data_IF_343289893056
#
_entry.id   IF_343289893056
#
_cell.length_a   1.000
_cell.length_b   1.000
_cell.length_c   1.000
_cell.angle_alpha   90.00
_cell.angle_beta   90.00
_cell.angle_gamma   90.00
#
_symmetry.space_group_name_H-M   'P 1'
#
loop_
_entity.id
_entity.type
_entity.pdbx_description
1 polymer ?
#
# COMPACT_ATOMS: atom_id res chain seq x y z
N UNK A 1 2.16 1.05 -50.02
CA UNK A 1 0.71 1.66 -49.85
C UNK A 1 0.54 2.65 -48.84
N UNK A 2 0.20 3.43 -48.64
CA UNK A 2 -0.01 4.91 -47.69
C UNK A 2 -0.14 3.94 -46.46
N UNK A 3 -0.02 4.32 -44.71
CA UNK A 3 -0.15 3.10 -44.11
C UNK A 3 -1.03 4.37 -43.66
N UNK A 4 -2.28 4.01 -42.89
CA UNK A 4 -3.79 4.74 -42.31
C UNK A 4 -3.31 5.61 -41.08
N UNK A 5 -2.81 4.63 -40.22
CA UNK A 5 -2.39 5.23 -38.98
C UNK A 5 -0.82 5.24 -38.86
N UNK A 6 -0.44 6.14 -37.10
CA UNK A 6 0.58 6.22 -36.93
C UNK A 6 0.84 5.47 -35.49
N UNK A 7 2.29 5.02 -34.89
CA UNK A 7 2.07 4.22 -33.67
C UNK A 7 2.19 5.38 -32.57
N UNK A 8 1.33 5.25 -31.74
CA UNK A 8 1.39 5.98 -30.39
C UNK A 8 2.00 5.87 -29.00
N UNK A 9 1.98 4.26 -29.01
CA UNK A 9 2.09 3.73 -27.40
C UNK A 9 1.36 2.30 -27.45
N UNK A 10 2.18 1.23 -26.49
CA UNK A 10 1.73 -0.06 -26.23
C UNK A 10 2.21 0.18 -24.99
N UNK A 11 0.84 -0.29 -23.92
CA UNK A 11 1.45 0.28 -22.54
C UNK A 11 0.65 -1.05 -21.49
N UNK A 12 0.96 -1.52 -20.69
CA UNK A 12 0.98 -2.44 -19.81
C UNK A 12 -0.36 -2.44 -18.50
N UNK A 13 -1.11 -3.05 -17.84
CA UNK A 13 -1.57 -2.84 -16.44
C UNK A 13 -2.25 -4.09 -16.27
N UNK A 14 -2.75 -4.04 -14.63
CA UNK A 14 -3.31 -5.28 -14.34
C UNK A 14 -4.51 -4.37 -13.32
N UNK A 15 -5.02 -2.94 -13.01
CA UNK A 15 -6.10 -2.43 -12.76
C UNK A 15 -7.22 -3.08 -13.30
N UNK A 16 -8.15 -3.65 -12.33
CA UNK A 16 -9.78 -3.54 -12.99
C UNK A 16 -9.93 -2.43 -12.68
N UNK A 17 -10.42 -1.89 -13.80
CA UNK A 17 -11.52 -0.86 -14.01
C UNK A 17 -12.77 -1.11 -13.25
N UNK A 18 -13.26 -0.02 -11.79
CA UNK A 18 -14.47 -0.51 -11.60
C UNK A 18 -15.15 1.45 -11.65
N UNK A 19 -16.12 1.65 -12.15
CA UNK A 19 -17.04 2.60 -12.25
C UNK A 19 -17.07 4.00 -11.46
N UNK A 20 -16.01 3.63 -10.64
CA UNK A 20 -15.63 4.93 -9.61
C UNK A 20 -14.08 5.09 -9.75
N UNK A 21 -14.03 5.97 -10.88
CA UNK A 21 -13.03 6.94 -11.28
C UNK A 21 -11.37 6.51 -11.13
N UNK A 22 -10.93 4.80 -10.88
CA UNK A 22 -9.67 4.57 -10.62
C UNK A 22 -9.13 4.92 -12.47
N UNK A 23 -8.25 5.85 -12.38
CA UNK A 23 -7.85 5.84 -13.53
C UNK A 23 -6.12 4.49 -13.93
N UNK A 24 -6.27 4.47 -14.94
CA UNK A 24 -5.76 2.92 -15.45
C UNK A 24 -4.24 3.02 -14.75
N UNK A 25 -3.63 2.39 -13.98
CA UNK A 25 -2.35 2.37 -13.75
C UNK A 25 -1.12 1.31 -14.63
N UNK A 26 -0.75 2.02 -15.10
CA UNK A 26 0.26 1.66 -15.98
C UNK A 26 1.38 1.22 -15.64
N UNK A 27 1.98 -0.13 -15.50
CA UNK A 27 3.49 -0.83 -15.01
C UNK A 27 3.49 -1.60 -16.12
N UNK A 28 5.22 -1.86 -15.82
CA UNK A 28 5.73 -3.10 -16.44
C UNK A 28 6.17 -4.25 -15.68
N UNK A 29 5.80 -4.19 -14.05
CA UNK A 29 6.48 -5.44 -13.12
C UNK A 29 5.37 -5.46 -12.66
N UNK A 30 5.17 -6.97 -12.09
CA UNK A 30 3.78 -7.38 -11.28
C UNK A 30 4.01 -8.04 -10.15
N UNK A 31 3.18 -8.56 -9.42
CA UNK A 31 3.53 -9.59 -8.07
C UNK A 31 2.21 -10.56 -8.62
N UNK A 32 2.60 -11.42 -8.74
CA UNK A 32 2.03 -12.55 -8.64
C UNK A 32 0.85 -12.64 -7.44
N UNK A 33 0.51 -12.61 -6.67
CA UNK A 33 -0.19 -13.17 -5.64
C UNK A 33 -1.37 -12.50 -5.46
N UNK A 34 -1.24 -11.02 -6.43
CA UNK A 34 -2.27 -9.55 -6.73
C UNK A 34 -3.02 -9.73 -7.93
N UNK A 35 -1.83 -10.58 -9.17
CA UNK A 35 -1.54 -10.61 -10.88
C UNK A 35 -3.00 -11.57 -10.92
N UNK A 36 -4.31 -11.25 -11.88
CA UNK A 36 -5.11 -11.46 -12.24
C UNK A 36 -5.57 -12.11 -13.51
N UNK A 37 -5.49 -10.76 -14.42
CA UNK A 37 -5.34 -10.13 -15.27
C UNK A 37 -4.31 -8.72 -15.56
N UNK A 38 -3.05 -9.50 -17.28
CA UNK A 38 -2.46 -8.71 -17.81
C UNK A 38 -3.19 -7.75 -18.89
N UNK A 39 -3.48 -6.82 -19.15
CA UNK A 39 -3.96 -5.96 -20.12
C UNK A 39 -2.89 -5.48 -21.04
N UNK A 40 -2.62 -5.15 -22.27
CA UNK A 40 -2.18 -4.79 -23.18
C UNK A 40 -3.12 -3.50 -24.03
N UNK A 41 -3.10 -1.97 -24.01
CA UNK A 41 -3.50 -1.20 -24.90
C UNK A 41 -2.41 -0.86 -25.68
N UNK A 42 -3.19 -0.58 -26.94
CA UNK A 42 -2.52 -0.23 -28.05
C UNK A 42 -3.15 1.41 -28.15
N UNK A 43 -2.45 2.11 -28.30
CA UNK A 43 -3.03 3.66 -29.04
C UNK A 43 -2.32 3.98 -30.13
N UNK A 44 -2.86 4.67 -31.33
CA UNK A 44 -2.04 5.29 -32.32
C UNK A 44 -3.30 5.94 -33.20
N UNK A 45 -2.22 7.28 -33.57
CA UNK A 45 -3.17 7.93 -34.42
C UNK A 45 -3.62 7.78 -35.50
N UNK A 46 -5.06 8.39 -36.04
CA UNK A 46 -5.93 8.25 -36.98
C UNK A 46 -5.33 9.36 -38.07
N UNK A 47 -4.66 8.24 -39.25
CA UNK A 47 -3.99 9.89 -40.20
C UNK A 47 -5.17 10.03 -41.04
N UNK A 48 -6.20 9.08 -41.18
CA UNK A 48 -7.67 9.59 -42.17
C UNK A 48 -8.42 10.43 -41.16
N UNK A 49 -8.29 10.90 -40.13
CA UNK A 49 -8.72 11.94 -39.33
C UNK A 49 -9.32 13.25 -40.08
N UNK A 50 -10.91 13.69 -39.85
CA UNK A 50 -11.28 14.67 -40.86
C UNK A 50 -11.46 14.12 -42.03
N UNK A 51 -11.21 12.56 -42.81
CA UNK A 51 -10.98 12.83 -44.09
C UNK A 51 -12.02 11.53 -44.58
N UNK A 52 -11.85 9.97 -43.74
CA UNK A 52 -12.31 8.96 -44.34
C UNK A 52 -12.95 8.29 -42.77
N UNK A 53 -13.52 7.26 -42.43
CA UNK A 53 -13.67 5.81 -41.93
C UNK A 53 -13.02 5.06 -42.83
N UNK A 54 -12.31 4.52 -41.98
CA UNK A 54 -11.76 2.87 -42.54
C UNK A 54 -11.54 1.42 -41.54
N UNK A 55 -11.72 0.33 -41.67
CA UNK A 55 -11.75 -1.03 -40.69
C UNK A 55 -10.06 -1.13 -41.27
N UNK A 56 -9.68 -1.53 -40.02
CA UNK A 56 -8.05 -1.85 -39.69
C UNK A 56 -8.54 -3.78 -38.50
N UNK A 57 -7.71 -4.23 -38.98
CA UNK A 57 -7.68 -5.44 -38.10
C UNK A 57 -6.30 -6.17 -37.04
N UNK A 58 -6.78 -5.40 -35.97
CA UNK A 58 -6.09 -5.34 -35.06
C UNK A 58 -5.60 -7.38 -34.10
N UNK A 59 -4.40 -7.32 -34.26
CA UNK A 59 -3.75 -8.42 -33.21
C UNK A 59 -2.90 -8.13 -32.50
N UNK A 60 -3.80 -8.81 -31.01
CA UNK A 60 -2.79 -8.69 -29.98
C UNK A 60 -2.18 -9.97 -29.78
N UNK A 61 -0.59 -10.81 -29.95
CA UNK A 61 -0.25 -11.72 -29.12
C UNK A 61 0.82 -11.33 -28.11
N UNK A 62 0.44 -12.32 -26.66
CA UNK A 62 1.28 -12.59 -25.91
C UNK A 62 2.51 -14.08 -25.47
N UNK A 63 3.47 -13.30 -25.18
CA UNK A 63 4.74 -14.05 -24.93
C UNK A 63 4.96 -14.84 -23.95
N UNK A 64 5.44 -15.66 -23.43
CA UNK A 64 6.61 -15.87 -22.56
C UNK A 64 7.78 -15.86 -22.83
N UNK A 65 9.00 -15.34 -22.35
CA UNK A 65 10.05 -15.14 -22.88
C UNK A 65 11.06 -16.34 -21.55
N UNK A 66 11.46 -16.74 -22.43
CA UNK A 66 12.59 -17.94 -21.84
C UNK A 66 13.69 -17.86 -22.21
N UNK A 67 14.99 -18.50 -21.61
CA UNK A 67 16.31 -18.41 -21.44
C UNK A 67 16.87 -18.71 -22.84
N UNK A 68 17.53 -17.95 -23.27
CA UNK A 68 17.93 -18.15 -24.43
C UNK A 68 17.14 -17.60 -25.77
N UNK A 69 16.32 -16.70 -25.43
CA UNK A 69 15.02 -15.77 -26.28
C UNK A 69 14.04 -16.84 -27.10
N UNK A 70 14.27 -17.75 -26.66
CA UNK A 70 12.90 -18.79 -26.85
C UNK A 70 11.34 -18.05 -26.58
N UNK A 71 10.65 -17.96 -27.42
CA UNK A 71 9.16 -17.33 -27.12
C UNK A 71 8.33 -18.08 -27.56
N UNK A 72 7.62 -18.24 -25.78
CA UNK A 72 6.30 -19.35 -26.28
C UNK A 72 5.19 -18.44 -26.51
N UNK A 73 3.84 -18.55 -27.47
CA UNK A 73 3.04 -17.87 -27.66
C UNK A 73 1.72 -18.28 -26.21
N UNK A 74 1.60 -17.64 -25.56
CA UNK A 74 0.53 -17.72 -24.42
C UNK A 74 -1.08 -17.29 -25.28
N UNK A 75 -1.32 -16.66 -25.93
CA UNK A 75 -2.73 -16.06 -26.71
C UNK A 75 -2.15 -15.50 -27.55
N UNK A 76 -3.16 -15.34 -28.55
CA UNK A 76 -3.55 -14.93 -30.17
C UNK A 76 -4.93 -14.02 -30.23
N UNK A 77 -5.40 -13.15 -30.40
CA UNK A 77 -6.28 -12.35 -30.03
C UNK A 77 -6.45 -11.26 -31.49
N UNK A 78 -7.50 -12.06 -32.58
CA UNK A 78 -7.72 -10.69 -33.42
C UNK A 78 -8.86 -10.26 -33.36
N UNK A 79 -9.15 -8.75 -33.26
CA UNK A 79 -10.40 -8.00 -33.66
C UNK A 79 -10.31 -7.21 -34.30
N UNK A 80 -11.36 -7.11 -35.35
CA UNK A 80 -11.88 -6.23 -36.58
C UNK A 80 -12.32 -4.71 -36.12
N UNK A 81 -11.50 -3.49 -36.45
CA UNK A 81 -11.84 -2.86 -35.60
C UNK A 81 -12.12 -1.48 -36.62
N UNK A 82 -13.27 -0.68 -36.61
CA UNK A 82 -13.71 0.48 -37.45
C UNK A 82 -13.42 1.38 -36.86
N UNK A 83 -12.56 2.08 -37.68
CA UNK A 83 -12.00 4.09 -37.16
C UNK A 83 -12.79 4.73 -37.68
N UNK A 84 -13.04 5.18 -36.96
CA UNK A 84 -13.90 6.71 -37.77
C UNK A 84 -13.43 7.59 -37.80
N UNK A 85 -13.23 8.85 -38.97
CA UNK A 85 -12.76 9.68 -39.19
C UNK A 85 -12.65 11.01 -37.95
N UNK A 86 -13.75 10.71 -37.31
CA UNK A 86 -13.63 11.93 -36.42
C UNK A 86 -12.65 11.25 -34.60
N UNK A 87 -12.26 10.47 -35.08
CA UNK A 87 -11.37 9.15 -34.02
C UNK A 87 -9.76 9.66 -34.45
N UNK A 88 -9.35 10.80 -33.54
CA UNK A 88 -8.08 10.96 -33.88
C UNK A 88 -6.98 10.16 -33.52
N UNK A 89 -7.47 9.80 -32.04
CA UNK A 89 -6.28 8.59 -31.45
C UNK A 89 -7.10 7.76 -31.49
N UNK A 90 -6.85 5.87 -32.15
CA UNK A 90 -7.68 5.03 -31.83
C UNK A 90 -7.07 4.66 -30.36
N UNK A 91 -8.20 3.80 -29.43
CA UNK A 91 -7.72 3.23 -28.77
C UNK A 91 -8.22 1.50 -28.74
N UNK A 92 -7.25 0.30 -28.62
CA UNK A 92 -7.57 -0.87 -28.41
C UNK A 92 -7.15 -1.78 -27.38
N UNK A 93 -7.40 -2.39 -26.51
CA UNK A 93 -7.46 -3.24 -25.68
C UNK A 93 -7.30 -4.53 -25.44
N UNK A 94 -6.79 -5.66 -25.27
CA UNK A 94 -6.65 -7.06 -24.15
C UNK A 94 -6.33 -7.55 -23.39
N UNK A 95 -6.90 -8.46 -22.71
CA UNK A 95 -6.27 -9.25 -21.38
C UNK A 95 -6.13 -10.92 -21.68
N UNK A 96 -5.15 -10.76 -20.65
CA UNK A 96 -4.91 -12.44 -20.76
C UNK A 96 -4.86 -12.64 -19.01
N UNK A 97 -5.23 -14.10 -18.58
CA UNK A 97 -5.08 -14.31 -17.71
C UNK A 97 -6.09 -14.95 -16.79
N UNK A 98 -6.35 -15.14 -15.50
CA UNK A 98 -7.36 -16.07 -14.87
C UNK A 98 -7.96 -15.03 -13.53
N UNK A 99 -9.26 -15.16 -13.49
CA UNK A 99 -9.98 -14.74 -12.49
C UNK A 99 -9.34 -14.91 -10.80
N UNK A 100 -8.56 -16.52 -10.50
CA UNK A 100 -7.68 -16.39 -9.42
C UNK A 100 -6.73 -15.57 -9.59
N UNK A 101 -6.24 -14.80 -8.28
CA UNK A 101 -4.86 -14.42 -8.64
C UNK A 101 -3.68 -15.41 -8.40
N UNK A 102 -2.77 -15.07 -8.96
CA UNK A 102 -1.55 -16.10 -9.08
C UNK A 102 -1.70 -17.45 -9.86
N UNK A 103 -2.79 -17.79 -10.19
CA UNK A 103 -3.15 -18.90 -10.69
C UNK A 103 -2.46 -19.27 -12.17
N UNK A 104 -2.23 -18.30 -13.26
CA UNK A 104 -1.69 -18.31 -14.39
C UNK A 104 -0.52 -17.51 -14.39
N UNK A 105 -0.25 -16.37 -13.59
CA UNK A 105 1.00 -15.84 -13.79
C UNK A 105 2.22 -15.71 -13.07
N UNK A 106 3.01 -16.57 -13.37
CA UNK A 106 4.63 -17.01 -12.65
C UNK A 106 5.82 -16.05 -12.70
N UNK A 107 6.21 -16.12 -12.09
CA UNK A 107 7.71 -15.14 -12.11
C UNK A 107 8.58 -15.71 -14.09
N UNK A 108 9.12 -14.29 -14.30
CA UNK A 108 9.10 -14.66 -15.53
C UNK A 108 8.87 -12.90 -16.39
N UNK A 109 9.71 -13.31 -17.78
CA UNK A 109 9.76 -12.31 -18.41
C UNK A 109 8.59 -12.76 -19.51
N UNK A 110 7.86 -11.44 -19.70
CA UNK A 110 6.69 -11.66 -20.38
C UNK A 110 6.65 -10.45 -22.00
N UNK A 111 6.13 -11.01 -23.34
CA UNK A 111 5.98 -9.60 -24.02
C UNK A 111 4.28 -9.96 -24.70
N UNK A 112 4.08 -8.89 -24.92
CA UNK A 112 3.09 -8.17 -25.55
C UNK A 112 3.26 -7.43 -26.78
N UNK A 113 2.84 -7.84 -28.49
CA UNK A 113 2.87 -7.49 -29.04
C UNK A 113 1.61 -7.49 -29.87
N UNK A 114 1.52 -6.07 -30.50
CA UNK A 114 0.57 -5.70 -31.65
C UNK A 114 0.89 -5.82 -32.79
N UNK A 115 -0.51 -5.49 -33.54
CA UNK A 115 0.19 -5.37 -35.10
C UNK A 115 -1.51 -4.74 -35.84
N UNK A 116 -1.49 -4.20 -37.10
CA UNK A 116 -2.64 -3.68 -37.89
C UNK A 116 -2.08 -3.96 -39.16
N UNK A 117 -3.32 -4.98 -39.50
CA UNK A 117 -2.95 -5.15 -40.75
C UNK A 117 -1.98 -6.56 -40.80
N UNK A 118 -1.88 -6.74 -40.08
CA UNK A 118 -0.96 -8.09 -40.11
C UNK A 118 0.65 -7.35 -40.01
N UNK A 119 1.34 -5.88 -39.66
CA UNK A 119 2.60 -5.53 -39.44
C UNK A 119 2.48 -4.92 -38.32
N UNK A 120 3.28 -5.71 -37.23
CA UNK A 120 3.71 -5.31 -35.71
C UNK A 120 4.06 -3.97 -35.81
N UNK A 121 2.94 -3.01 -34.74
CA UNK A 121 3.08 -1.90 -34.78
C UNK A 121 3.84 -1.62 -33.57
N UNK A 122 4.16 -2.59 -32.08
CA UNK A 122 4.59 -2.35 -31.35
C UNK A 122 4.79 -3.71 -30.65
N UNK A 123 5.65 -3.67 -29.31
CA UNK A 123 5.87 -4.66 -28.48
C UNK A 123 5.93 -3.73 -27.32
N UNK A 124 5.75 -5.02 -25.27
CA UNK A 124 5.83 -4.19 -24.45
C UNK A 124 6.48 -5.28 -23.79
N UNK A 125 7.48 -5.63 -23.11
CA UNK A 125 7.89 -6.43 -22.22
C UNK A 125 7.40 -6.16 -20.96
N UNK A 126 6.88 -6.84 -20.12
CA UNK A 126 6.57 -6.83 -18.77
C UNK A 126 7.28 -8.49 -18.30
N UNK A 127 7.06 -8.06 -16.58
CA UNK A 127 7.95 -8.87 -15.50
C UNK A 127 6.74 -9.60 -14.83
N UNK A 128 6.73 -10.28 -14.28
CA UNK A 128 6.12 -10.96 -12.85
C UNK A 128 7.10 -11.41 -11.97
N UNK A 129 7.13 -10.71 -10.73
CA UNK A 129 7.99 -11.52 -9.57
C UNK A 129 6.84 -11.76 -8.46
N UNK A 130 7.30 -12.69 -7.75
CA UNK A 130 6.91 -13.60 -6.78
C UNK A 130 7.42 -13.71 -5.48
N UNK A 131 8.02 -12.28 -4.98
CA UNK A 131 8.46 -12.21 -3.64
C UNK A 131 7.26 -12.44 -2.50
N UNK A 132 6.07 -11.71 -2.92
CA UNK A 132 5.06 -11.74 -2.04
C UNK A 132 4.36 -10.43 -2.15
N UNK A 133 3.05 -10.24 -1.74
CA UNK A 133 2.05 -9.24 -1.40
C UNK A 133 3.14 -7.60 -1.00
N UNK A 134 3.19 -6.80 -2.07
CA UNK A 134 3.33 -5.31 -0.68
C UNK A 134 2.13 -4.32 -0.67
N UNK A 135 2.76 -3.94 0.43
CA UNK A 135 1.54 -3.33 1.54
C UNK A 135 1.81 -2.41 1.88
N UNK A 136 1.07 -1.44 2.81
CA UNK A 136 1.88 0.03 3.38
C UNK A 136 2.85 -0.66 4.66
N UNK A 137 2.51 -1.39 5.33
CA UNK A 137 3.83 -1.79 6.18
C UNK A 137 4.33 -3.34 5.59
N UNK A 138 4.22 -3.93 4.49
CA UNK A 138 4.86 -4.72 3.97
C UNK A 138 5.71 -4.62 2.71
N UNK A 139 6.47 -4.78 2.61
CA UNK A 139 7.68 -5.20 1.36
C UNK A 139 8.11 -5.93 1.90
N UNK A 140 8.67 -7.03 1.05
CA UNK A 140 9.44 -8.72 0.97
C UNK A 140 10.31 -8.13 0.37
N UNK A 141 10.38 -7.27 -1.06
CA UNK A 141 11.53 -6.95 -1.78
C UNK A 141 12.69 -6.04 -0.99
N UNK A 142 12.37 -4.90 -0.40
CA UNK A 142 13.27 -4.23 -0.03
C UNK A 142 12.51 -3.37 1.19
N UNK A 143 13.90 -2.92 1.80
CA UNK A 143 13.59 -2.16 3.01
C UNK A 143 14.10 -0.61 2.64
N UNK A 144 13.18 0.83 2.87
CA UNK A 144 13.28 2.08 2.58
C UNK A 144 14.42 2.16 3.43
N UNK A 145 15.89 3.01 3.00
CA UNK A 145 16.77 3.07 3.37
C UNK A 145 16.52 5.20 3.87
N UNK A 146 16.50 5.37 2.80
CA UNK A 146 16.29 6.96 2.77
C UNK A 146 15.96 7.79 1.12
N UNK A 147 15.29 8.46 1.40
CA UNK A 147 14.92 9.29 0.19
C UNK A 147 15.02 10.72 0.81
N UNK A 148 16.04 11.53 -0.57
CA UNK A 148 16.26 12.60 -0.29
C UNK A 148 16.22 13.16 -1.99
N UNK A 149 16.48 14.67 -1.39
CA UNK A 149 15.82 15.58 -2.86
C UNK A 149 17.19 16.57 -2.90
N UNK A 150 17.18 16.78 -3.90
CA UNK A 150 18.31 17.66 -4.36
C UNK A 150 18.36 18.52 -5.67
N UNK A 151 18.48 19.50 -6.05
CA UNK A 151 18.67 20.19 -7.68
C UNK A 151 19.53 20.06 -8.35
N UNK A 152 19.23 19.67 -9.96
CA UNK A 152 20.69 19.59 -10.67
C UNK A 152 20.23 20.19 -12.20
N UNK A 153 21.01 20.14 -13.25
CA UNK A 153 20.89 20.18 -14.41
C UNK A 153 20.07 18.48 -14.78
N UNK A 154 19.86 18.70 -16.82
CA UNK A 154 18.94 17.73 -17.01
C UNK A 154 19.75 16.33 -16.64
N UNK A 155 20.70 16.33 -16.72
CA UNK A 155 21.69 15.15 -16.07
C UNK A 155 21.60 14.81 -14.68
N UNK A 156 21.52 15.51 -14.03
CA UNK A 156 21.53 15.53 -12.87
C UNK A 156 22.44 16.10 -12.09
N UNK A 157 23.34 15.61 -11.16
CA UNK A 157 24.93 15.82 -10.25
C UNK A 157 25.35 14.32 -9.82
N UNK A 158 27.03 14.70 -9.95
CA UNK A 158 27.58 13.66 -9.39
C UNK A 158 27.13 13.42 -7.65
N UNK A 159 27.25 12.40 -7.22
CA UNK A 159 26.74 12.12 -5.81
C UNK A 159 27.70 12.40 -5.07
N UNK A 160 28.69 12.99 -5.01
CA UNK A 160 29.95 13.74 -4.29
C UNK A 160 29.55 15.16 -4.42
N UNK A 161 28.82 15.66 -4.98
CA UNK A 161 28.49 16.90 -5.66
C UNK A 161 26.87 17.24 -4.96
N UNK A 162 26.25 16.40 -4.59
CA UNK A 162 24.89 16.54 -4.45
C UNK A 162 24.46 16.94 -3.19
N UNK A 163 24.14 18.26 -2.85
CA UNK A 163 23.40 19.60 -2.05
C UNK A 163 21.98 19.01 -2.10
N UNK A 164 21.55 18.26 -0.21
CA UNK A 164 20.25 18.25 -0.35
C UNK A 164 19.46 19.05 0.64
N UNK A 165 18.55 19.35 0.30
CA UNK A 165 17.05 20.20 0.43
C UNK A 165 15.79 19.87 1.07
N UNK A 166 15.66 20.14 1.77
CA UNK A 166 13.80 20.58 2.24
C UNK A 166 13.34 21.44 1.43
N UNK A 167 13.54 22.45 1.22
CA UNK A 167 13.28 24.00 0.41
C UNK A 167 13.75 24.28 -0.67
N UNK A 168 13.18 24.01 -2.07
CA UNK A 168 13.82 24.63 -3.31
C UNK A 168 13.15 25.81 -3.23
N UNK A 169 14.62 26.70 -4.30
CA UNK A 169 14.43 28.13 -4.38
C UNK A 169 13.64 28.10 -6.13
N UNK A 170 12.43 28.37 -5.92
CA UNK A 170 11.61 28.83 -6.69
C UNK A 170 12.43 29.38 -8.20
N UNK A 171 13.24 30.47 -8.35
CA UNK A 171 13.49 31.40 -9.36
C UNK A 171 15.01 30.62 -9.75
N UNK A 172 15.41 29.70 -9.29
CA UNK A 172 16.75 28.70 -9.60
C UNK A 172 16.59 27.45 -9.98
N UNK A 173 15.66 26.65 -9.36
CA UNK A 173 15.23 25.32 -10.00
C UNK A 173 14.96 25.49 -10.59
N UNK A 174 15.72 23.66 -11.32
CA UNK A 174 15.30 23.37 -12.96
C UNK A 174 14.65 22.05 -12.64
N UNK A 175 15.88 21.24 -12.19
CA UNK A 175 15.15 19.90 -11.66
C UNK A 175 14.95 19.37 -10.47
N UNK A 176 13.94 19.04 -10.11
CA UNK A 176 14.48 18.54 -8.66
C UNK A 176 14.53 16.90 -8.70
N UNK A 177 15.58 16.16 -8.47
CA UNK A 177 15.76 15.19 -8.34
C UNK A 177 15.61 14.46 -6.84
N UNK A 178 14.25 13.02 -6.96
CA UNK A 178 15.13 11.62 -5.88
C UNK A 178 16.07 11.51 -6.07
N UNK A 179 16.56 11.51 -4.39
CA UNK A 179 17.39 9.86 -4.70
C UNK A 179 16.76 9.06 -3.62
N UNK A 180 16.38 7.91 -3.98
CA UNK A 180 15.58 7.01 -3.35
C UNK A 180 16.62 5.91 -3.02
N UNK A 181 17.21 5.55 -1.81
CA UNK A 181 17.80 4.53 -1.36
C UNK A 181 17.00 3.37 -0.39
N UNK A 182 17.14 2.30 -1.11
CA UNK A 182 16.64 1.25 -0.34
C UNK A 182 17.64 -0.58 -0.11
N UNK A 183 17.47 -0.70 1.01
CA UNK A 183 18.08 -2.60 0.98
C UNK A 183 17.83 -3.32 0.60
N UNK A 184 17.97 -3.84 -0.67
CA UNK A 184 17.32 -5.16 -1.12
C UNK A 184 17.67 -5.99 0.06
N UNK A 185 16.29 -7.26 -0.35
CA UNK A 185 16.42 -8.37 0.77
C UNK A 185 16.33 -9.23 -0.18
N UNK A 186 16.23 -9.41 -1.58
CA UNK A 186 16.12 -10.41 -2.30
C UNK A 186 17.64 -11.16 -2.75
N UNK A 187 17.52 -12.04 -2.39
CA UNK A 187 18.81 -13.57 -2.79
C UNK A 187 18.55 -13.64 -4.14
N UNK A 188 17.81 -13.29 -4.88
CA UNK A 188 17.91 -13.72 -6.24
C UNK A 188 17.67 -12.30 -7.28
N UNK A 189 17.50 -12.46 -8.38
CA UNK A 189 17.75 -11.37 -9.49
C UNK A 189 16.28 -11.14 -9.54
N UNK A 190 15.44 -9.60 -9.39
CA UNK A 190 14.23 -9.04 -9.76
C UNK A 190 14.14 -8.07 -10.40
N UNK A 191 13.07 -7.46 -11.35
CA UNK A 191 12.86 -6.49 -11.80
C UNK A 191 12.19 -5.51 -10.79
N UNK A 192 12.82 -4.49 -10.66
CA UNK A 192 12.28 -2.92 -10.02
C UNK A 192 11.77 -2.40 -10.72
N UNK A 193 10.85 -1.79 -11.06
CA UNK A 193 9.49 -0.81 -11.51
C UNK A 193 9.27 0.25 -10.41
N UNK A 194 9.91 1.22 -10.19
CA UNK A 194 9.64 2.03 -9.20
C UNK A 194 8.42 3.89 -9.81
N UNK A 195 7.79 4.15 -9.28
CA UNK A 195 6.89 5.57 -9.75
C UNK A 195 7.09 6.39 -8.76
N UNK A 196 7.61 7.88 -9.38
CA UNK A 196 7.78 8.93 -8.72
C UNK A 196 6.97 10.08 -9.09
N UNK A 197 5.85 10.31 -8.20
CA UNK A 197 4.55 11.27 -8.82
C UNK A 197 5.04 12.38 -7.56
N UNK A 198 5.09 13.89 -8.17
CA UNK A 198 5.47 14.74 -7.81
C UNK A 198 3.68 15.42 -7.90
N UNK A 199 3.36 15.76 -6.46
CA UNK A 199 2.09 16.61 -6.35
C UNK A 199 1.67 17.94 -5.94
N UNK A 200 1.18 18.46 -6.29
CA UNK A 200 1.26 20.19 -5.31
C UNK A 200 0.27 20.38 -4.19
N UNK A 201 0.28 20.80 -3.31
CA UNK A 201 -0.34 21.13 -2.21
C UNK A 201 -2.45 21.03 -2.16
N UNK A 202 -2.06 21.35 -3.51
CA UNK A 202 -4.21 20.79 -3.88
C UNK A 202 -3.98 19.45 -4.35
N UNK A 203 -3.03 17.94 -4.58
CA UNK A 203 -2.96 17.20 -4.86
C UNK A 203 -3.17 17.22 -6.22
N UNK A 204 -2.68 18.32 -7.17
CA UNK A 204 -2.63 18.26 -8.32
C UNK A 204 -1.14 17.45 -9.10
N UNK A 205 -1.72 16.44 -9.69
CA UNK A 205 -0.29 15.62 -10.21
C UNK A 205 0.14 16.70 -11.01
N UNK A 206 1.89 17.09 -10.64
CA UNK A 206 2.19 17.91 -11.93
C UNK A 206 3.74 17.23 -12.50
N UNK A 207 3.95 16.34 -11.90
CA UNK A 207 4.81 15.27 -12.60
C UNK A 207 4.96 14.01 -12.34
N UNK A 208 5.44 12.97 -13.55
CA UNK A 208 5.61 11.40 -12.75
C UNK A 208 6.77 11.31 -13.52
N UNK A 209 7.40 10.14 -13.28
CA UNK A 209 8.74 9.65 -13.61
C UNK A 209 9.00 7.74 -13.28
N UNK A 210 9.42 7.40 -13.86
CA UNK A 210 9.79 5.80 -13.81
C UNK A 210 10.72 5.13 -13.68
N UNK A 211 11.32 5.00 -12.72
CA UNK A 211 13.04 3.91 -12.96
C UNK A 211 12.32 2.77 -12.93
N UNK A 212 13.37 1.90 -14.31
CA UNK A 212 13.17 0.28 -14.63
C UNK A 212 14.26 -0.56 -14.25
N UNK A 213 14.48 -1.02 -13.29
CA UNK A 213 16.45 -1.66 -13.63
C UNK A 213 15.94 -3.49 -12.66
N UNK A 214 17.06 -4.13 -13.57
CA UNK A 214 17.26 -5.63 -13.09
C UNK A 214 18.17 -5.00 -11.64
N UNK A 215 17.68 -5.60 -10.49
CA UNK A 215 18.34 -5.90 -9.36
C UNK A 215 18.79 -7.20 -9.16
N UNK A 216 20.70 -7.06 -8.63
CA UNK A 216 21.35 -8.17 -8.80
C UNK A 216 20.99 -8.66 -7.61
N UNK A 217 21.19 -9.93 -6.94
CA UNK A 217 20.78 -10.73 -5.42
C UNK A 217 22.49 -10.18 -5.00
N UNK A 218 22.38 -9.59 -3.64
CA UNK A 218 23.60 -9.87 -3.01
C UNK A 218 23.89 -10.64 -1.78
N UNK A 219 24.17 -11.97 -1.98
CA UNK A 219 24.31 -12.92 -1.36
C UNK A 219 25.41 -13.28 0.08
N UNK A 220 26.05 -12.21 -0.18
CA UNK A 220 27.16 -11.73 0.66
C UNK A 220 26.47 -10.16 1.80
N UNK A 221 25.51 -10.15 1.43
CA UNK A 221 25.15 -8.83 2.03
C UNK A 221 26.28 -7.29 2.29
N UNK A 222 27.30 -7.22 1.34
CA UNK A 222 28.21 -6.33 1.30
C UNK A 222 27.63 -5.26 0.89
N UNK A 223 27.07 -4.89 -0.26
CA UNK A 223 26.33 -3.83 -1.19
C UNK A 223 24.81 -4.48 -1.15
N UNK A 224 23.99 -4.39 -0.20
CA UNK A 224 22.54 -4.33 -0.89
C UNK A 224 21.94 -3.29 -0.68
N UNK A 225 22.60 -2.10 -0.06
CA UNK A 225 22.32 -0.73 -0.68
C UNK A 225 22.17 -0.63 -1.89
N UNK A 226 20.96 -0.40 -2.56
CA UNK A 226 20.29 0.48 -3.75
C UNK A 226 20.22 1.49 -3.75
N UNK A 227 20.85 2.46 -4.56
CA UNK A 227 20.51 3.92 -4.79
C UNK A 227 19.86 4.30 -6.56
N UNK A 228 18.32 5.05 -5.99
CA UNK A 228 17.90 5.12 -7.76
C UNK A 228 17.86 6.90 -7.65
N UNK A 229 18.05 6.84 -8.49
CA UNK A 229 17.97 8.48 -9.16
C UNK A 229 16.72 8.72 -9.95
N UNK A 230 16.20 9.78 -9.72
CA UNK A 230 15.34 10.42 -11.08
C UNK A 230 14.73 11.48 -10.79
N UNK A 231 14.60 11.99 -11.75
CA UNK A 231 14.26 13.67 -11.39
C UNK A 231 13.09 14.39 -12.77
N UNK A 232 12.55 15.49 -12.06
CA UNK A 232 11.29 15.85 -12.77
C UNK A 232 11.65 17.24 -12.73
N UNK A 233 11.37 18.36 -13.73
CA UNK A 233 11.90 19.68 -13.66
C UNK A 233 11.79 19.99 -15.38
N UNK A 234 12.14 21.18 -15.60
CA UNK A 234 12.53 21.90 -16.87
C UNK A 234 14.35 22.35 -16.99
N UNK A 235 15.09 22.53 -17.73
CA UNK A 235 15.79 23.28 -18.48
C UNK A 235 16.06 24.37 -18.00
N UNK A 236 14.91 25.12 -18.33
CA UNK A 236 14.81 26.28 -17.79
C UNK A 236 14.26 26.72 -16.27
N UNK A 237 14.79 27.49 -15.66
CA UNK A 237 14.41 28.26 -14.53
C UNK A 237 13.05 28.88 -14.23
N UNK A 238 12.72 28.98 -13.23
CA UNK A 238 11.37 30.02 -13.04
C UNK A 238 10.01 29.17 -13.25
N UNK A 239 10.17 27.64 -13.44
CA UNK A 239 9.53 26.94 -13.67
C UNK A 239 8.43 26.16 -12.97
N UNK A 240 9.27 26.49 -11.70
CA UNK A 240 8.77 25.83 -10.28
C UNK A 240 7.80 27.04 -9.84
N UNK A 241 6.92 26.78 -9.31
CA UNK A 241 6.06 27.52 -8.60
C UNK A 241 6.20 27.75 -6.93
N UNK A 242 5.75 28.48 -6.13
CA UNK A 242 5.84 28.41 -4.86
C UNK A 242 4.98 28.08 -4.46
N UNK A 243 4.81 26.81 -3.70
CA UNK A 243 4.26 26.16 -3.14
C UNK A 243 4.23 24.76 -1.93
N UNK A 244 3.72 24.09 -1.37
CA UNK A 244 4.00 22.90 -1.10
C UNK A 244 3.39 21.95 -2.01
N UNK A 245 4.47 20.57 -2.66
CA UNK A 245 4.58 19.59 -2.56
C UNK A 245 5.04 18.23 -2.14
N UNK A 246 4.33 17.19 -3.00
CA UNK A 246 4.67 15.87 -2.32
C UNK A 246 5.03 14.94 -3.54
N UNK A 247 6.60 14.52 -2.85
CA UNK A 247 6.46 13.52 -3.79
C UNK A 247 6.00 12.10 -2.99
N UNK A 248 5.10 11.14 -4.00
CA UNK A 248 4.96 10.01 -3.70
C UNK A 248 6.15 8.83 -4.34
N UNK A 249 6.70 7.90 -3.47
CA UNK A 249 7.25 6.87 -4.26
C UNK A 249 6.07 5.60 -4.73
N UNK A 250 6.61 5.00 -5.25
CA UNK A 250 5.30 3.81 -5.71
C UNK A 250 5.84 2.77 -5.94
N UNK A 251 5.53 1.69 -5.57
CA UNK A 251 6.10 0.26 -6.49
C UNK A 251 4.88 -0.85 -6.09
N UNK A 252 4.59 -1.45 -7.09
CA UNK A 252 4.18 -2.53 -7.04
C UNK A 252 2.47 -1.73 -6.58
N UNK A 253 2.24 -0.71 -7.06
CA UNK A 253 0.78 -0.13 -6.84
C UNK A 253 0.57 0.44 -5.48
N UNK A 254 1.46 0.67 -4.78
CA UNK A 254 1.56 0.79 -3.30
C UNK A 254 2.43 1.65 -3.46
N UNK A 255 2.09 3.13 -2.47
CA UNK A 255 2.94 3.85 -2.11
C UNK A 255 4.32 3.41 -0.69
N UNK A 256 5.00 3.29 -1.13
CA UNK A 256 6.13 2.79 -0.32
C UNK A 256 7.00 3.99 0.74
N UNK A 257 6.96 5.26 -0.03
CA UNK A 257 7.56 6.99 0.93
C UNK A 257 6.58 7.79 0.10
N UNK A 258 6.36 8.41 1.19
CA UNK A 258 6.17 9.80 1.14
C UNK A 258 6.69 10.96 1.16
N UNK A 259 6.87 12.24 0.58
CA UNK A 259 7.68 13.14 0.80
C UNK A 259 7.32 14.35 0.52
N UNK A 260 6.86 15.48 1.71
CA UNK A 260 6.63 16.34 1.43
C UNK A 260 7.85 17.13 1.10
N UNK A 261 7.96 18.44 0.53
CA UNK A 261 9.23 19.01 -0.03
C UNK A 261 8.23 20.59 0.32
N UNK A 262 9.20 21.64 -0.26
CA UNK A 262 8.64 23.04 -0.18
C UNK A 262 8.83 23.63 -1.29
N UNK A 263 8.41 24.58 -2.23
CA UNK A 263 9.63 25.77 -2.97
C UNK A 263 9.02 26.99 -2.54
N UNK A 264 9.97 27.65 -2.19
CA UNK A 264 9.89 29.32 -1.96
C UNK A 264 11.07 29.75 -2.12
N UNK A 265 11.29 30.70 -1.42
CA UNK A 265 12.20 32.41 -1.75
C UNK A 265 13.75 32.08 -1.86
N UNK A 266 14.03 30.74 -0.69
CA UNK A 266 15.56 30.68 -0.33
C UNK A 266 15.58 29.20 -0.09
N UNK A 267 17.15 28.58 -0.48
CA UNK A 267 17.54 27.09 -0.33
C UNK A 267 17.02 27.24 1.46
N UNK A 268 16.28 25.89 1.62
CA UNK A 268 16.80 25.48 3.11
C UNK A 268 17.49 24.03 2.86
N UNK A 269 18.47 23.54 3.49
CA UNK A 269 19.30 22.39 3.03
C UNK A 269 18.70 21.72 4.05
N UNK A 270 18.50 20.32 4.20
CA UNK A 270 17.96 19.09 4.87
C UNK A 270 17.91 18.72 4.36
N UNK A 271 17.57 16.91 5.18
CA UNK A 271 16.80 15.80 4.67
C UNK A 271 15.60 15.87 5.13
N UNK A 272 14.70 15.42 4.12
CA UNK A 272 13.06 15.43 4.69
C UNK A 272 12.61 14.29 5.39
N UNK A 273 11.66 14.84 6.38
CA UNK A 273 10.93 13.54 7.33
C UNK A 273 10.32 12.91 5.90
N UNK A 274 10.77 11.19 5.55
CA UNK A 274 10.05 10.56 5.30
C UNK A 274 9.02 9.89 5.99
N UNK A 275 7.62 9.73 4.90
CA UNK A 275 6.48 8.72 5.45
C UNK A 275 7.02 7.25 4.80
N UNK A 276 6.81 6.70 5.43
CA UNK A 276 6.98 5.02 4.78
C UNK A 276 5.26 4.91 4.80
N UNK A 277 5.19 3.91 3.62
CA UNK A 277 3.60 3.48 3.78
C UNK A 277 2.90 3.07 5.19
N UNK A 278 1.58 3.75 5.75
CA UNK A 278 1.00 3.26 6.92
C UNK A 278 1.20 4.28 7.78
N UNK A 279 2.06 5.89 7.31
CA UNK A 279 2.00 6.73 8.22
C UNK A 279 2.92 6.68 9.52
N UNK A 280 4.28 5.89 9.10
CA UNK A 280 5.24 5.55 10.00
C UNK A 280 6.50 6.61 9.29
N UNK A 281 7.17 7.33 10.56
CA UNK A 281 8.37 7.95 9.96
C UNK A 281 9.38 7.65 9.82
N UNK A 282 10.10 7.69 8.65
CA UNK A 282 11.40 6.94 8.80
C UNK A 282 12.32 8.29 8.92
N UNK A 283 13.12 7.34 9.93
CA UNK A 283 14.35 8.53 10.81
C UNK A 283 15.43 8.28 10.25
N UNK A 284 16.47 9.38 9.72
CA UNK A 284 17.67 8.92 8.61
C UNK A 284 18.54 8.10 9.81
N UNK A 285 18.94 7.30 9.14
CA UNK A 285 19.83 6.62 10.33
C UNK A 285 21.22 7.03 10.56
N UNK A 286 21.22 7.36 12.03
CA UNK A 286 22.26 7.73 12.83
C UNK A 286 23.37 6.54 12.74
N UNK A 287 24.52 7.15 12.18
CA UNK A 287 25.95 6.22 11.49
C UNK A 287 25.81 4.92 12.99
N UNK A 288 26.05 4.04 12.28
CA UNK A 288 26.35 2.40 12.96
C UNK A 288 25.11 1.59 13.56
N UNK A 289 24.38 0.98 13.36
CA UNK A 289 25.06 -0.35 13.41
C UNK A 289 24.28 -1.52 11.91
N UNK A 290 25.27 -2.13 11.11
CA UNK A 290 24.37 -3.10 10.19
C UNK A 290 23.18 -3.72 10.95
N UNK A 291 21.77 -3.46 10.60
CA UNK A 291 20.94 -4.04 11.15
C UNK A 291 21.05 -6.11 10.71
N UNK A 292 20.59 -7.04 11.27
CA UNK A 292 20.90 -7.90 11.22
C UNK A 292 19.39 -8.23 10.47
N UNK A 293 18.99 -9.41 9.42
CA UNK A 293 18.16 -9.80 8.81
C UNK A 293 16.71 -9.48 9.57
N UNK A 294 15.39 -9.11 8.83
CA UNK A 294 14.48 -9.45 9.87
C UNK A 294 13.76 -11.00 10.00
N UNK A 295 14.66 -11.38 11.22
CA UNK A 295 14.28 -12.29 11.98
C UNK A 295 13.06 -12.17 12.49
N UNK A 296 11.83 -13.13 12.64
CA UNK A 296 10.48 -13.08 12.55
C UNK A 296 10.15 -11.85 14.03
N UNK A 297 9.75 -10.96 13.79
CA UNK A 297 9.32 -10.17 14.97
C UNK A 297 8.98 -11.25 16.41
N UNK A 298 9.91 -11.78 17.31
CA UNK A 298 9.67 -12.85 18.71
C UNK A 298 8.66 -11.84 19.32
N UNK A 299 8.18 -12.26 20.10
CA UNK A 299 7.26 -12.17 21.25
C UNK A 299 8.15 -11.32 22.36
N UNK A 300 8.82 -11.43 21.98
CA UNK A 300 10.32 -10.57 23.57
C UNK A 300 10.58 -8.85 22.64
N UNK A 301 10.66 -9.50 21.79
CA UNK A 301 11.00 -8.22 20.67
C UNK A 301 9.68 -6.85 20.93
N UNK A 302 8.73 -7.44 20.50
CA UNK A 302 7.14 -6.58 20.66
C UNK A 302 7.27 -6.36 22.34
N UNK A 303 7.59 -7.05 23.12
CA UNK A 303 7.80 -6.58 24.86
C UNK A 303 8.66 -6.13 25.22
N UNK A 304 9.35 -5.82 24.13
CA UNK A 304 10.41 -4.67 24.50
C UNK A 304 10.46 -3.27 23.85
N UNK A 305 9.58 -3.03 22.79
CA UNK A 305 8.96 -2.54 22.06
C UNK A 305 8.05 -1.87 22.91
N UNK A 306 7.13 -2.31 23.67
CA UNK A 306 6.03 -2.48 24.82
C UNK A 306 6.47 -1.67 25.93
N UNK A 307 7.76 -1.80 26.33
CA UNK A 307 8.55 -1.24 27.89
C UNK A 307 9.25 -0.22 27.35
N UNK A 308 9.21 0.44 26.07
CA UNK A 308 10.24 1.30 25.61
C UNK A 308 9.40 2.11 25.67
N UNK A 309 8.13 2.60 25.49
CA UNK A 309 7.15 3.47 25.15
C UNK A 309 7.22 4.28 26.13
N UNK A 310 7.59 5.50 25.99
CA UNK A 310 7.63 6.38 27.33
C UNK A 310 5.84 6.37 28.02
N UNK A 311 6.04 6.56 29.33
CA UNK A 311 5.14 6.67 30.09
C UNK A 311 4.23 4.95 30.06
N UNK A 312 3.09 4.58 30.94
CA UNK A 312 1.92 3.63 30.75
C UNK A 312 2.13 2.83 31.59
N UNK A 313 3.17 2.70 32.83
CA UNK A 313 3.84 1.96 33.90
C UNK A 313 2.76 0.74 34.38
N UNK A 314 1.38 1.27 34.80
CA UNK A 314 0.51 0.76 35.44
C UNK A 314 -0.03 -0.08 34.05
N UNK A 315 0.08 0.27 32.87
CA UNK A 315 -0.96 -0.86 31.66
C UNK A 315 0.28 -1.38 31.33
N UNK A 316 1.34 -1.36 31.19
CA UNK A 316 2.54 -2.17 30.80
C UNK A 316 2.91 -3.47 31.72
N UNK A 317 2.90 -2.76 33.42
CA UNK A 317 2.55 -4.23 34.43
C UNK A 317 1.72 -4.63 34.13
N UNK A 318 0.05 -4.48 34.00
CA UNK A 318 -0.67 -5.50 33.37
C UNK A 318 -0.60 -6.44 32.52
N UNK A 319 -0.31 -5.54 31.43
CA UNK A 319 -0.24 -6.45 30.12
C UNK A 319 1.32 -7.50 30.37
N UNK A 320 1.95 -6.97 31.16
CA UNK A 320 3.04 -7.89 30.88
C UNK A 320 2.57 -9.32 32.38
N UNK A 321 1.64 -8.94 33.36
CA UNK A 321 1.19 -9.93 34.09
C UNK A 321 -0.04 -10.65 33.38
N UNK A 322 -0.79 -10.15 32.20
CA UNK A 322 -1.50 -11.02 31.57
C UNK A 322 -1.23 -11.63 30.87
N UNK A 323 0.33 -11.34 30.06
CA UNK A 323 0.93 -12.47 29.36
C UNK A 323 1.46 -13.28 30.08
N UNK A 324 2.25 -13.17 31.26
CA UNK A 324 3.03 -14.33 32.11
C UNK A 324 1.70 -15.21 32.59
N UNK A 325 0.37 -14.64 32.93
CA UNK A 325 -0.60 -15.76 32.96
C UNK A 325 -1.10 -16.50 31.56
N UNK A 326 -1.08 -15.69 30.35
CA UNK A 326 -1.28 -16.95 29.81
C UNK A 326 -0.45 -17.59 29.00
N UNK A 327 1.06 -17.12 29.21
CA UNK A 327 1.59 -18.16 29.45
C UNK A 327 1.74 -19.23 30.37
N UNK A 328 1.62 -19.19 31.42
CA UNK A 328 0.86 -20.37 32.49
C UNK A 328 -0.12 -21.10 31.96
N UNK A 329 -0.94 -20.40 31.25
CA UNK A 329 -2.43 -21.20 30.98
C UNK A 329 -1.85 -22.56 30.11
N UNK A 330 -0.97 -21.74 28.80
CA UNK A 330 -0.38 -22.56 27.69
C UNK A 330 0.57 -23.65 28.52
N UNK A 331 1.37 -23.53 29.32
CA UNK A 331 2.44 -24.41 30.14
C UNK A 331 1.39 -25.75 30.70
N UNK A 332 -0.05 -25.30 31.30
CA UNK A 332 -0.86 -26.11 31.75
C UNK A 332 -1.57 -27.11 30.90
N UNK A 333 -1.72 -26.41 29.51
CA UNK A 333 -2.50 -27.29 28.20
C UNK A 333 -1.52 -28.26 27.69
N UNK A 334 -0.78 -27.55 27.92
CA UNK A 334 0.54 -28.69 27.55
C UNK A 334 0.85 -30.11 28.34
N UNK A 335 0.85 -29.75 29.27
CA UNK A 335 1.31 -30.79 30.88
C UNK A 335 -0.26 -31.79 30.70
N UNK A 336 -1.36 -31.61 29.76
CA UNK A 336 -2.77 -31.94 29.99
C UNK A 336 -3.95 -31.63 31.37
N UNK A 337 -3.60 -30.53 31.51
CA UNK A 337 -4.49 -30.21 32.70
C UNK A 337 -6.23 -29.75 31.37
N UNK A 338 -7.13 -30.09 31.90
CA UNK A 338 -8.03 -29.67 31.08
C UNK A 338 -8.58 -28.41 31.42
N UNK A 339 -8.86 -26.43 30.56
CA UNK A 339 -8.71 -25.52 31.09
C UNK A 339 -11.18 -25.29 31.00
N UNK A 340 -10.86 -25.04 32.26
CA UNK A 340 -12.48 -24.98 32.05
C UNK A 340 -13.55 -24.06 31.13
N UNK A 341 -12.27 -22.67 30.90
CA UNK A 341 -12.90 -21.37 30.82
C UNK A 341 -12.55 -21.00 29.46
N UNK A 342 -13.26 -20.39 28.52
CA UNK A 342 -12.54 -19.38 27.50
C UNK A 342 -12.18 -18.28 27.93
N UNK A 343 -10.54 -18.22 27.53
CA UNK A 343 -9.75 -16.95 27.31
C UNK A 343 -10.54 -15.71 27.16
N UNK A 344 -10.72 -14.64 27.80
CA UNK A 344 -11.61 -13.55 27.02
C UNK A 344 -10.58 -12.63 26.96
N UNK A 345 -10.49 -11.73 25.48
CA UNK A 345 -9.69 -11.18 24.69
C UNK A 345 -10.06 -9.85 24.51
N UNK A 346 -11.28 -9.76 25.17
CA UNK A 346 -12.20 -8.02 25.10
C UNK A 346 -11.54 -7.52 25.81
N UNK A 347 -10.84 -5.81 25.62
CA UNK A 347 -10.54 -4.86 26.93
C UNK A 347 -11.17 -3.46 26.62
N UNK A 348 -11.60 -3.30 27.84
CA UNK A 348 -11.38 -1.84 28.13
C UNK A 348 -10.33 -0.59 28.18
N UNK A 349 -10.46 0.22 27.29
CA UNK A 349 -9.41 1.09 28.16
C UNK A 349 -9.87 2.66 28.49
N UNK A 350 -9.59 3.05 29.43
CA UNK A 350 -10.52 4.11 30.24
C UNK A 350 -8.78 5.00 30.06
N UNK A 351 -9.08 6.64 29.39
CA UNK A 351 -7.66 7.73 29.76
C UNK A 351 -7.97 8.69 28.62
N UNK A 352 -7.80 9.82 29.05
CA UNK A 352 -7.94 11.14 28.16
C UNK A 352 -6.75 11.15 26.61
N UNK A 353 -7.50 11.73 25.58
CA UNK A 353 -6.82 11.44 24.24
C UNK A 353 -5.19 12.18 24.68
N UNK A 354 -4.57 11.25 23.21
CA UNK A 354 -2.99 11.58 23.11
C UNK A 354 -2.25 10.22 24.24
N UNK A 355 -3.07 9.36 25.14
CA UNK A 355 -2.45 8.49 26.33
C UNK A 355 -1.83 7.05 25.34
N UNK A 356 -1.90 7.24 24.14
CA UNK A 356 -1.30 6.37 23.45
C UNK A 356 -2.55 4.64 23.72
N UNK A 357 -3.80 5.05 23.52
CA UNK A 357 -4.56 3.90 23.73
C UNK A 357 -4.25 3.21 22.12
N UNK A 358 -4.50 4.07 20.77
CA UNK A 358 -4.41 2.89 19.82
C UNK A 358 -3.14 2.44 19.41
N UNK A 359 -2.19 3.02 20.30
CA UNK A 359 -0.68 2.23 19.99
C UNK A 359 -0.58 0.97 21.25
N UNK A 360 -0.72 0.79 22.14
CA UNK A 360 -1.27 0.18 22.80
C UNK A 360 -2.01 -1.10 21.93
N UNK A 361 -3.05 -0.46 21.95
CA UNK A 361 -4.18 -1.93 21.25
C UNK A 361 -3.43 -2.28 19.58
N UNK A 362 -2.68 -1.44 18.54
CA UNK A 362 -1.48 -2.14 18.28
C UNK A 362 -0.51 -3.41 18.44
N UNK A 363 0.01 -2.96 19.72
CA UNK A 363 0.68 -4.15 20.70
C UNK A 363 0.35 -4.81 20.69
N UNK A 364 -0.79 -5.07 21.40
CA UNK A 364 -1.67 -5.75 22.08
C UNK A 364 -2.12 -6.92 20.60
N UNK A 365 -2.75 -6.03 19.89
CA UNK A 365 -2.83 -7.25 18.29
C UNK A 365 -1.60 -8.33 17.67
N UNK A 366 -0.48 -7.56 17.95
CA UNK A 366 0.87 -8.44 17.62
C UNK A 366 0.91 -9.22 19.06
N UNK A 367 1.04 -8.72 20.20
CA UNK A 367 1.08 -10.00 21.31
C UNK A 367 0.13 -11.07 21.04
N UNK A 368 -1.12 -10.89 21.02
CA UNK A 368 -2.21 -11.90 20.94
C UNK A 368 -1.71 -13.07 19.23
N UNK A 369 -1.43 -12.68 18.09
CA UNK A 369 -1.06 -13.10 17.11
C UNK A 369 0.23 -14.12 17.55
N UNK A 370 1.29 -13.28 18.23
CA UNK A 370 2.48 -14.42 18.43
C UNK A 370 2.01 -15.50 19.47
N UNK A 371 0.87 -15.18 20.32
CA UNK A 371 0.95 -16.10 21.18
C UNK A 371 0.03 -17.04 21.03
N UNK A 372 -0.89 -16.74 19.62
CA UNK A 372 -1.85 -17.71 18.75
C UNK A 372 -2.79 -17.38 19.20
N UNK A 373 -3.33 -16.48 19.73
CA UNK A 373 -4.78 -16.27 20.23
C UNK A 373 -5.52 -15.50 19.15
N UNK A 374 -5.10 -14.82 18.31
CA UNK A 374 -5.78 -14.46 17.15
C UNK A 374 -4.62 -15.17 16.09
N UNK A 375 -4.95 -14.93 14.47
CA UNK A 375 -5.14 -16.04 13.38
C UNK A 375 -4.01 -14.96 12.72
N UNK A 376 -4.24 -13.35 12.90
CA UNK A 376 -3.05 -12.43 12.37
C UNK A 376 -3.14 -11.66 14.09
N UNK A 377 -3.13 -10.15 13.28
CA UNK A 377 -2.41 -9.39 14.68
C UNK A 377 -2.99 -8.19 14.55
N UNK A 378 -3.73 -7.66 13.27
CA UNK A 378 -3.96 -6.42 12.62
C UNK A 378 -5.42 -5.44 13.49
N UNK A 379 -5.40 -4.69 13.71
CA UNK A 379 -6.00 -3.74 14.38
C UNK A 379 -7.01 -2.86 13.19
N UNK A 380 -8.15 -3.10 13.78
CA UNK A 380 -9.46 -2.08 12.63
C UNK A 380 -10.06 -1.19 13.49
N UNK A 381 -9.58 0.23 13.52
CA UNK A 381 -9.86 1.27 14.31
C UNK A 381 -11.27 1.71 13.67
N UNK A 382 -12.25 1.89 14.74
CA UNK A 382 -13.52 2.54 14.20
C UNK A 382 -14.20 3.41 15.04
N UNK A 383 -15.47 4.56 14.75
CA UNK A 383 -16.15 5.39 15.77
C UNK A 383 -17.69 4.97 14.92
N UNK A 384 -18.28 5.55 16.01
CA UNK A 384 -19.92 5.86 15.83
C UNK A 384 -20.40 5.39 14.13
N UNK A 385 -19.53 6.54 13.07
CA UNK A 385 -20.11 6.61 12.14
C UNK A 385 -20.18 5.41 10.75
N UNK A 386 -18.86 4.87 11.75
CA UNK A 386 -18.65 3.43 10.72
C UNK A 386 -19.75 2.21 11.38
N UNK A 387 -20.11 2.50 12.37
CA UNK A 387 -21.04 1.17 13.42
C UNK A 387 -22.39 1.53 12.95
N UNK A 388 -22.38 2.96 12.83
CA UNK A 388 -24.37 2.99 13.25
C UNK A 388 -24.61 3.68 10.94
N UNK A 389 -25.73 2.75 10.93
CA UNK A 389 -26.29 2.66 9.79
C UNK A 389 -27.19 4.33 9.34
N UNK A 390 -27.33 4.69 8.48
CA UNK A 390 -28.32 5.77 8.07
C UNK A 390 -29.55 5.34 7.82
N UNK A 391 -30.25 4.49 7.97
CA UNK A 391 -31.30 4.37 7.67
C UNK A 391 -31.99 2.22 8.55
N UNK A 392 -33.40 2.76 9.24
CA UNK A 392 -33.66 1.52 9.92
C UNK A 392 -33.57 0.33 8.89
N UNK A 393 -32.88 -0.76 9.65
CA UNK A 393 -32.16 -2.27 9.50
C UNK A 393 -30.69 -2.06 8.54
N UNK A 394 -30.37 -0.97 8.63
CA UNK A 394 -28.71 -1.36 7.96
C UNK A 394 -27.70 -1.25 8.91
N UNK A 395 -27.82 -0.83 10.31
CA UNK A 395 -26.98 -1.01 11.39
C UNK A 395 -26.54 -2.39 11.38
N UNK A 396 -27.25 -3.51 11.37
CA UNK A 396 -26.94 -4.51 11.88
C UNK A 396 -25.78 -5.60 10.76
N UNK A 397 -26.20 -5.10 9.73
CA UNK A 397 -25.32 -5.58 8.33
C UNK A 397 -24.25 -5.08 8.30
N UNK A 398 -24.10 -3.27 8.97
CA UNK A 398 -23.06 -2.73 8.32
C UNK A 398 -21.74 -3.47 9.74
N UNK A 399 -22.64 -3.75 10.82
CA UNK A 399 -21.30 -3.96 12.15
C UNK A 399 -21.47 -5.25 11.73
N UNK A 400 -21.98 -6.12 11.22
CA UNK A 400 -21.26 -7.61 11.00
C UNK A 400 -20.26 -7.46 9.79
N UNK A 401 -20.36 -6.75 9.18
CA UNK A 401 -19.23 -6.23 7.51
C UNK A 401 -18.52 -5.86 8.51
N UNK A 402 -18.21 -5.04 9.21
CA UNK A 402 -17.05 -4.71 9.76
C UNK A 402 -16.23 -5.60 11.26
N UNK A 403 -16.68 -6.30 11.83
CA UNK A 403 -16.77 -7.38 12.64
C UNK A 403 -15.75 -8.25 11.44
N UNK A 404 -16.75 -8.63 10.40
CA UNK A 404 -15.80 -9.92 9.61
C UNK A 404 -14.60 -9.64 9.33
N UNK A 405 -14.86 -8.29 9.00
CA UNK A 405 -13.36 -7.35 8.50
C UNK A 405 -12.67 -7.98 9.85
N UNK A 406 -12.99 -7.64 10.69
CA UNK A 406 -11.80 -7.52 11.73
C UNK A 406 -11.28 -8.87 12.33
N UNK A 407 -11.84 -9.68 11.46
CA UNK A 407 -11.44 -10.89 12.27
C UNK A 407 -10.01 -11.28 11.82
N UNK A 408 -9.67 -12.48 12.36
CA UNK A 408 -8.01 -12.78 12.88
C UNK A 408 -7.39 -11.78 14.08
N UNK A 409 -8.25 -10.42 13.71
CA UNK A 409 -7.62 -8.95 14.50
C UNK A 409 -8.17 -8.72 16.14
N UNK A 410 -8.22 -7.19 16.18
CA UNK A 410 -8.26 -6.65 17.11
C UNK A 410 -9.68 -5.51 16.84
N UNK A 411 -11.03 -5.41 16.85
CA UNK A 411 -12.27 -4.21 17.03
C UNK A 411 -11.66 -3.29 17.70
N UNK A 412 -11.40 -2.13 17.48
CA UNK A 412 -11.25 -1.16 18.34
C UNK A 412 -11.63 -0.17 18.06
N UNK A 413 -12.75 0.05 19.01
CA UNK A 413 -14.04 1.19 18.97
C UNK A 413 -13.56 2.32 20.00
N UNK A 414 -13.15 3.10 18.98
CA UNK A 414 -12.56 4.98 19.73
C UNK A 414 -14.36 5.13 20.11
N UNK A 415 -14.25 5.94 21.53
CA UNK A 415 -14.97 6.66 22.38
C UNK A 415 -16.41 6.39 21.78
N UNK A 416 -16.74 4.78 22.70
CA UNK A 416 -17.65 3.65 22.38
C UNK A 416 -18.59 4.32 23.35
N UNK A 417 -18.67 5.40 24.04
CA UNK A 417 -19.60 5.74 24.97
C UNK A 417 -20.59 6.86 23.81
N UNK A 418 -19.84 7.24 22.79
CA UNK A 418 -21.27 7.96 21.77
C UNK A 418 -22.04 6.92 21.06
N UNK A 419 -22.31 5.61 21.24
CA UNK A 419 -23.23 4.84 20.77
C UNK A 419 -24.16 4.73 22.03
N UNK A 420 -24.43 5.33 23.26
CA UNK A 420 -25.12 5.30 24.54
C UNK A 420 -25.67 6.53 24.32
N UNK A 421 -24.90 7.49 24.18
CA UNK A 421 -25.13 9.12 25.01
C UNK A 421 -25.89 9.74 24.02
N UNK A 422 -26.88 9.46 22.84
CA UNK A 422 -27.41 9.97 21.64
C UNK A 422 -28.82 10.53 22.45
N UNK A 423 -28.97 11.52 23.26
CA UNK A 423 -30.06 11.99 23.78
C UNK A 423 -30.96 12.30 22.59
N UNK A 424 -30.93 12.77 21.52
CA UNK A 424 -31.54 12.81 20.12
C UNK A 424 -32.13 11.77 19.61
N UNK A 425 -31.88 10.38 19.48
CA UNK A 425 -32.00 9.36 18.93
C UNK A 425 -33.39 8.83 19.15
N UNK A 426 -34.41 9.09 18.99
CA UNK A 426 -35.57 8.22 19.06
C UNK A 426 -35.55 7.17 18.34
N UNK A 427 -34.36 6.24 17.48
CA UNK A 427 -34.63 5.30 16.95
C UNK A 427 -33.67 4.18 17.23
N UNK A 428 -33.06 4.25 18.21
CA UNK A 428 -32.18 3.47 19.26
C UNK A 428 -31.20 2.71 18.39
N UNK A 429 -30.57 2.86 17.34
CA UNK A 429 -29.54 2.13 16.30
C UNK A 429 -28.24 2.08 17.04
N UNK A 430 -27.97 3.04 18.02
CA UNK A 430 -26.75 2.63 19.05
C UNK A 430 -26.99 1.72 19.66
N UNK A 431 -27.60 1.09 20.20
CA UNK A 431 -28.01 0.19 21.43
C UNK A 431 -28.02 -0.76 20.66
N UNK A 432 -28.71 -0.88 19.09
CA UNK A 432 -28.25 -2.30 18.48
C UNK A 432 -27.02 -2.51 18.01
N UNK A 433 -26.42 -1.67 17.68
CA UNK A 433 -24.47 -2.10 18.02
C UNK A 433 -24.15 -2.42 19.17
N UNK A 434 -24.39 -2.11 20.20
CA UNK A 434 -24.03 -2.74 21.11
C UNK A 434 -24.71 -4.28 21.49
N UNK A 435 -25.70 -4.20 21.47
CA UNK A 435 -26.76 -5.58 21.34
C UNK A 435 -25.65 -6.83 20.44
N UNK A 436 -25.65 -6.38 19.45
CA UNK A 436 -24.21 -7.26 18.37
C UNK A 436 -23.11 -7.42 18.37
N UNK A 437 -22.65 -6.83 19.24
CA UNK A 437 -21.23 -6.47 19.75
C UNK A 437 -20.83 -7.64 21.22
N UNK A 438 -22.25 -7.93 22.07
CA UNK A 438 -22.37 -8.29 23.06
C UNK A 438 -22.94 -9.87 22.68
N UNK A 439 -23.46 -10.05 21.44
CA UNK A 439 -23.64 -11.42 20.96
C UNK A 439 -22.52 -12.16 20.29
N UNK A 440 -21.44 -10.73 19.73
CA UNK A 440 -20.62 -11.68 19.10
C UNK A 440 -19.51 -12.23 19.87
N UNK A 441 -19.05 -10.95 21.75
CA UNK A 441 -18.55 -11.41 22.37
C UNK A 441 -18.67 -12.73 22.92
N UNK A 442 -20.27 -13.35 23.27
CA UNK A 442 -20.43 -14.07 23.82
C UNK A 442 -20.30 -15.34 22.89
N UNK A 443 -21.32 -15.57 21.79
CA UNK A 443 -21.34 -16.56 20.93
C UNK A 443 -20.93 -17.06 19.77
N UNK A 444 -19.77 -15.71 19.30
CA UNK A 444 -19.33 -15.55 18.19
C UNK A 444 -18.37 -16.57 17.59
N UNK A 445 -17.77 -16.52 16.14
CA UNK A 445 -17.15 -17.69 15.87
C UNK A 445 -16.05 -17.70 16.78
N UNK A 446 -15.38 -16.50 17.29
CA UNK A 446 -14.30 -16.05 17.82
C UNK A 446 -13.57 -15.62 17.01
N UNK A 447 -11.83 -16.00 17.18
CA UNK A 447 -10.71 -14.85 16.10
C UNK A 447 -11.00 -13.39 16.17
N UNK A 448 -11.38 -12.58 17.16
CA UNK A 448 -11.64 -11.43 17.06
C UNK A 448 -11.54 -10.90 18.89
N UNK A 449 -10.93 -9.61 18.77
CA UNK A 449 -10.93 -9.00 20.52
C UNK A 449 -11.55 -7.92 20.22
N UNK A 450 -12.10 -7.70 20.76
CA UNK A 450 -13.07 -6.02 20.86
C UNK A 450 -12.29 -5.30 22.06
N UNK A 451 -11.82 -4.13 21.72
CA UNK A 451 -11.25 -3.19 22.06
C UNK A 451 -12.06 -1.34 22.53
N UNK A 452 -12.65 -1.38 23.76
CA UNK A 452 -13.38 -0.04 23.51
C UNK A 452 -12.64 0.61 24.20
N UNK A 453 -12.55 1.96 23.70
CA UNK A 453 -12.14 3.14 24.33
C UNK A 453 -13.08 4.63 24.54
N UNK A 454 -12.29 5.33 25.45
CA UNK A 454 -12.72 6.52 26.00
C UNK A 454 -12.60 7.34 27.07
N UNK A 455 -13.19 8.37 27.75
CA UNK A 455 -12.76 9.02 28.86
C UNK A 455 -13.51 8.15 29.94
N UNK A 456 -12.39 7.80 30.77
CA UNK A 456 -13.37 7.30 32.07
C UNK A 456 -14.78 7.19 32.93
N UNK A 457 -15.03 8.77 33.15
CA UNK A 457 -16.52 8.80 33.72
C UNK A 457 -17.39 8.61 32.26
N UNK A 458 -17.38 8.52 31.14
CA UNK A 458 -17.98 8.36 30.00
C UNK A 458 -18.05 6.89 29.47
N UNK A 459 -16.92 6.26 30.05
CA UNK A 459 -16.88 4.41 29.95
C UNK A 459 -17.38 3.76 31.16
N UNK A 460 -17.61 4.57 31.82
CA UNK A 460 -18.52 4.29 32.94
C UNK A 460 -20.10 4.29 32.80
N UNK A 461 -20.68 5.11 32.15
CA UNK A 461 -21.58 5.12 31.93
C UNK A 461 -22.20 4.06 30.68
N UNK A 462 -21.09 3.94 29.73
CA UNK A 462 -21.63 3.19 29.10
C UNK A 462 -21.47 1.40 29.28
N UNK A 463 -20.23 1.37 30.11
CA UNK A 463 -20.96 -0.19 30.59
C UNK A 463 -22.04 -0.29 31.44
N UNK A 464 -22.36 0.37 32.56
CA UNK A 464 -23.36 0.75 33.14
C UNK A 464 -24.64 0.51 31.98
N UNK A 465 -24.88 0.68 30.77
CA UNK A 465 -25.81 0.71 30.09
C UNK A 465 -26.56 -0.48 29.66
N UNK A 466 -25.73 -1.45 29.45
CA UNK A 466 -26.23 -2.35 29.68
C UNK A 466 -26.35 -3.57 31.10
N UNK A 467 -26.65 -4.56 31.64
CA UNK A 467 -27.37 -5.25 32.32
C UNK A 467 -26.31 -6.46 32.55
N UNK A 468 -26.05 -6.56 31.42
CA UNK A 468 -25.72 -7.83 31.08
C UNK A 468 -24.25 -8.16 30.76
#
# INVERSE_FOLDING_TARGET
MAVNYKFRDLKTYASTETFEGDSKKYRSVFENLETTYIYCELSFFNKRFDEEDWDAQLEFKCYSLGAEGQQNELCHLTIDRHVSKEENIVMARHSWGMAEPGAFWKKGSYQWEAYIDGAKVGQKVFHVEDAGLVADEINPYFVVDSVKMYEGGYEGVAKEQRVYVTQFQSKETRYIFAEFNFINLMQRAWNCELLFNFYNDTGQLKGSTTYHRLIEPDPDGVNSLVCVTTGWGASEKRTWFKDRYTLEVIFMDTPIAVLPFEVGEEWVQGIPQVYAGGGHFLTPPNKAIAAPRPEEETLDNVMEQLQGMIGLSDIKNKITDYISYLKFLKLRQEQGFEESHKLSLHTVFTGNPGTGKTTVAQMLGKIYHKMGLLSKGNVMEVGRAELVGKYIGQTAPKVKEVIDKARGGILFIDEAYALVRSENDEQDFGREVVEILIKEMSDGPGDLAILVAGYPQQMQVFLDSNPG
#
